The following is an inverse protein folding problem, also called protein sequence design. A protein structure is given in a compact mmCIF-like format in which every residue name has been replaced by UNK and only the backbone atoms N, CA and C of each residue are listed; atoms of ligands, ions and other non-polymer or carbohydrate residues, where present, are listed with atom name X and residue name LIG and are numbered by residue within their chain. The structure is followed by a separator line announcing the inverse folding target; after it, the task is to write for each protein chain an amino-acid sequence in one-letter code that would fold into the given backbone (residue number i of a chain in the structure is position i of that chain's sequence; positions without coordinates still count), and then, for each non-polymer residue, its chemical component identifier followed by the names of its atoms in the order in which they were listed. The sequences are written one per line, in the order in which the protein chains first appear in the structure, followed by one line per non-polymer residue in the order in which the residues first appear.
data_IF_942337571742
#
_entry.id   IF_942337571742
#
_cell.length_a   1.000
_cell.length_b   1.000
_cell.length_c   1.000
_cell.angle_alpha   90.00
_cell.angle_beta   90.00
_cell.angle_gamma   90.00
#
_symmetry.space_group_name_H-M   'P 1'
#
loop_
_entity.id
_entity.type
_entity.pdbx_description
1 polymer ?
#
# COMPACT_ATOMS: atom_id res chain seq x y z
N UNK A 1 22.90 -31.09 34.31
CA UNK A 1 22.41 -30.26 33.51
C UNK A 1 22.09 -28.59 34.33
N UNK A 2 23.40 -27.93 34.95
CA UNK A 2 23.28 -26.49 35.08
C UNK A 2 22.51 -25.49 34.42
N UNK A 3 20.99 -25.03 34.50
CA UNK A 3 20.45 -24.01 34.04
C UNK A 3 21.58 -22.68 33.46
N UNK A 4 21.36 -22.68 32.20
CA UNK A 4 21.86 -21.45 31.56
C UNK A 4 21.67 -20.17 32.09
N UNK A 5 22.26 -19.62 33.02
CA UNK A 5 21.89 -18.54 33.49
C UNK A 5 22.02 -17.19 32.77
N UNK A 6 20.79 -17.00 32.33
CA UNK A 6 20.86 -16.01 30.96
C UNK A 6 20.69 -14.50 31.86
N UNK A 7 21.89 -13.41 31.78
CA UNK A 7 22.06 -12.35 32.34
C UNK A 7 20.58 -11.44 31.52
N UNK A 8 19.92 -10.51 32.17
CA UNK A 8 19.08 -9.91 31.63
C UNK A 8 19.37 -8.50 32.05
N UNK A 9 20.02 -7.55 31.00
CA UNK A 9 19.97 -5.98 31.28
C UNK A 9 19.22 -5.55 31.11
N UNK A 10 18.67 -4.66 32.03
CA UNK A 10 17.73 -3.45 32.40
C UNK A 10 17.34 -2.70 31.02
N UNK A 11 16.17 -2.92 29.86
CA UNK A 11 16.13 -1.62 29.03
C UNK A 11 15.70 -0.30 29.57
N UNK A 12 16.14 0.79 28.89
CA UNK A 12 15.75 2.54 29.44
C UNK A 12 13.69 2.15 29.29
N UNK A 13 13.12 2.77 29.97
CA UNK A 13 11.93 2.64 29.94
C UNK A 13 11.22 3.71 28.86
N UNK A 14 10.24 3.27 28.13
CA UNK A 14 9.77 3.53 26.75
C UNK A 14 9.15 4.88 26.93
N UNK A 15 9.30 5.94 26.72
CA UNK A 15 9.04 7.19 26.69
C UNK A 15 7.41 6.98 25.62
N UNK A 16 6.20 6.90 26.43
CA UNK A 16 4.72 6.90 25.64
C UNK A 16 4.84 7.80 24.72
N UNK A 17 5.23 9.17 24.96
CA UNK A 17 4.66 10.56 24.57
C UNK A 17 5.63 10.76 23.16
N UNK A 18 6.35 9.93 23.17
CA UNK A 18 6.78 9.53 21.64
C UNK A 18 6.81 8.87 20.87
N UNK A 19 5.32 7.91 20.96
CA UNK A 19 4.39 7.36 20.13
C UNK A 19 3.51 8.02 19.48
N UNK A 20 3.45 7.52 18.09
CA UNK A 20 2.05 8.31 17.24
C UNK A 20 1.23 8.08 17.79
N UNK A 21 0.36 8.88 17.59
CA UNK A 21 -1.72 8.74 18.34
C UNK A 21 -1.65 7.73 17.24
N UNK A 22 -2.71 6.79 18.40
CA UNK A 22 -3.96 5.92 17.31
C UNK A 22 -4.90 6.73 16.78
N UNK A 23 -4.74 6.29 15.54
CA UNK A 23 -6.13 6.74 14.47
C UNK A 23 -6.79 5.75 13.83
N UNK A 24 -8.19 6.06 14.02
CA UNK A 24 -9.13 4.89 13.15
C UNK A 24 -8.63 4.95 11.74
N UNK A 25 -8.21 3.52 11.00
CA UNK A 25 -8.21 3.51 9.66
C UNK A 25 -9.39 2.73 9.35
N UNK A 26 -10.48 2.65 7.82
CA UNK A 26 -11.19 2.11 7.89
C UNK A 26 -11.07 1.35 6.18
N UNK A 27 -11.31 0.33 5.81
CA UNK A 27 -11.44 0.20 4.77
C UNK A 27 -12.38 -0.71 3.89
N UNK A 28 -12.68 0.40 3.29
CA UNK A 28 -14.09 0.12 1.93
C UNK A 28 -13.13 -1.35 1.07
N UNK A 29 -14.16 -2.26 0.33
CA UNK A 29 -13.96 -2.81 -0.64
C UNK A 29 -15.29 -3.77 -0.96
N UNK A 30 -15.60 -3.39 -2.69
CA UNK A 30 -16.84 -4.79 -3.44
C UNK A 30 -15.91 -5.56 -4.24
N UNK A 31 -16.73 -6.47 -3.92
CA UNK A 31 -16.24 -7.66 -5.31
C UNK A 31 -17.27 -7.86 -6.52
N UNK A 32 -16.51 -7.14 -7.47
CA UNK A 32 -16.73 -6.81 -8.38
C UNK A 32 -17.53 -8.14 -9.09
N UNK A 33 -16.84 -8.79 -9.46
CA UNK A 33 -16.09 -10.73 -10.06
C UNK A 33 -15.25 -11.66 -8.98
N UNK A 34 -15.77 -12.42 -9.45
CA UNK A 34 -15.36 -13.39 -8.97
C UNK A 34 -14.90 -14.60 -9.82
N UNK A 35 -13.93 -14.60 -10.93
CA UNK A 35 -14.14 -15.99 -12.24
C UNK A 35 -12.72 -16.84 -11.83
N UNK A 36 -13.16 -17.32 -13.10
CA UNK A 36 -12.08 -19.11 -12.87
C UNK A 36 -11.53 -19.00 -12.03
N UNK A 37 -12.40 -19.75 -11.07
CA UNK A 37 -12.61 -20.97 -9.86
C UNK A 37 -12.47 -22.35 -11.06
N UNK A 38 -11.44 -22.86 -9.59
CA UNK A 38 -10.85 -24.13 -10.21
C UNK A 38 -12.47 -24.96 -9.97
N UNK A 39 -12.32 -25.96 -10.71
CA UNK A 39 -13.68 -27.02 -10.51
C UNK A 39 -13.45 -28.06 -9.46
N UNK A 40 -12.69 -27.99 -8.92
CA UNK A 40 -12.20 -28.31 -7.27
C UNK A 40 -13.16 -27.80 -6.46
N UNK A 41 -13.26 -26.50 -6.03
CA UNK A 41 -14.00 -25.59 -5.77
C UNK A 41 -14.95 -25.45 -5.68
N UNK A 42 -16.02 -25.87 -7.16
CA UNK A 42 -17.36 -24.86 -7.46
C UNK A 42 -18.51 -26.14 -6.66
N UNK A 43 -17.99 -27.32 -6.10
CA UNK A 43 -18.94 -28.42 -5.92
C UNK A 43 -19.84 -27.51 -4.13
N UNK A 44 -18.64 -26.99 -3.66
CA UNK A 44 -19.06 -26.27 -1.94
C UNK A 44 -19.52 -24.77 -2.15
N UNK A 45 -20.51 -24.18 -1.43
CA UNK A 45 -20.43 -22.75 -0.81
C UNK A 45 -19.14 -21.93 -0.54
N UNK A 46 -18.70 -20.87 -0.87
CA UNK A 46 -17.84 -20.11 -0.71
C UNK A 46 -18.33 -18.79 -0.52
N UNK A 47 -17.39 -17.93 0.17
CA UNK A 47 -17.60 -16.24 0.49
C UNK A 47 -16.07 -15.79 0.66
N UNK A 48 -16.14 -14.16 0.42
CA UNK A 48 -14.74 -14.13 0.61
C UNK A 48 -14.95 -12.86 2.05
N UNK A 49 -13.63 -12.72 2.37
CA UNK A 49 -13.01 -12.28 3.74
C UNK A 49 -12.23 -11.16 3.58
N UNK A 50 -12.05 -10.23 3.80
CA UNK A 50 -11.14 -8.92 3.95
C UNK A 50 -10.60 -8.69 5.66
N UNK A 51 -9.37 -8.31 5.71
CA UNK A 51 -8.88 -7.77 6.87
C UNK A 51 -7.78 -7.35 6.61
N UNK A 52 -7.49 -5.56 7.90
CA UNK A 52 -6.72 -4.83 8.01
C UNK A 52 -5.49 -5.69 9.10
N UNK A 53 -4.69 -7.11 8.81
CA UNK A 53 -3.96 -7.78 10.01
C UNK A 53 -4.90 -8.87 10.71
N UNK A 54 -5.23 -8.19 11.55
CA UNK A 54 -6.28 -9.30 12.14
C UNK A 54 -7.47 -8.53 12.55
N UNK A 55 -7.87 -7.38 12.06
CA UNK A 55 -8.92 -6.98 11.73
C UNK A 55 -10.02 -7.04 10.98
N UNK A 56 -10.88 -7.56 11.03
CA UNK A 56 -11.98 -8.05 10.39
C UNK A 56 -12.03 -9.49 10.45
N UNK A 57 -10.66 -10.08 10.41
CA UNK A 57 -10.47 -11.97 10.56
C UNK A 57 -11.95 -12.46 11.15
N UNK A 58 -12.64 -13.33 10.87
CA UNK A 58 -14.11 -13.66 11.76
C UNK A 58 -13.11 -15.36 12.01
N UNK A 59 -12.72 -15.82 10.78
CA UNK A 59 -12.46 -17.55 11.13
C UNK A 59 -11.69 -18.07 12.12
N UNK A 60 -10.56 -16.77 12.76
CA UNK A 60 -9.75 -17.44 13.57
C UNK A 60 -10.21 -17.20 14.39
N UNK A 61 -11.27 -16.38 14.81
CA UNK A 61 -11.29 -15.83 16.58
C UNK A 61 -10.97 -14.69 16.91
N UNK A 62 -9.70 -13.81 16.51
CA UNK A 62 -9.16 -13.02 16.79
C UNK A 62 -9.06 -11.49 16.11
N UNK A 63 -10.81 -11.32 15.99
CA UNK A 63 -11.02 -10.21 15.57
C UNK A 63 -10.73 -9.04 16.54
N UNK A 64 -9.89 -8.21 15.97
CA UNK A 64 -9.45 -6.88 16.88
C UNK A 64 -10.63 -5.98 16.64
N UNK A 65 -11.47 -5.97 15.23
CA UNK A 65 -12.55 -4.81 15.24
C UNK A 65 -13.33 -4.91 16.39
N UNK A 66 -13.85 -6.07 16.80
CA UNK A 66 -14.85 -6.58 18.01
C UNK A 66 -14.44 -5.77 18.79
N UNK A 67 -12.94 -5.90 19.32
CA UNK A 67 -12.52 -5.34 20.94
C UNK A 67 -12.59 -3.89 20.99
N UNK A 68 -12.80 -3.20 19.36
CA UNK A 68 -12.47 -1.92 19.89
C UNK A 68 -14.07 -0.65 20.03
N UNK A 69 -14.80 -1.46 19.38
CA UNK A 69 -16.24 -1.19 19.70
C UNK A 69 -16.76 -1.55 20.95
N UNK A 70 -16.74 -1.11 22.37
CA UNK A 70 -17.22 -2.05 23.56
C UNK A 70 -17.64 -0.18 23.85
N UNK A 71 -19.34 -0.39 23.96
CA UNK A 71 -19.84 0.97 23.80
C UNK A 71 -19.99 1.44 25.00
N UNK A 72 -19.55 0.75 26.29
CA UNK A 72 -19.05 1.56 27.52
C UNK A 72 -17.78 2.63 27.78
N UNK A 73 -17.36 3.46 26.69
CA UNK A 73 -16.34 3.95 26.87
C UNK A 73 -16.80 5.18 26.09
N UNK A 74 -17.59 5.64 25.50
CA UNK A 74 -18.25 6.88 24.62
C UNK A 74 -19.23 7.30 25.10
N UNK A 75 -19.59 8.64 26.03
CA UNK A 75 -20.17 9.14 26.14
C UNK A 75 -20.76 10.39 24.92
N UNK A 76 -21.77 9.69 24.88
CA UNK A 76 -23.01 11.09 24.20
C UNK A 76 -22.57 11.72 22.88
N UNK A 77 -23.36 11.98 22.27
CA UNK A 77 -24.00 12.80 21.52
C UNK A 77 -24.77 12.57 20.28
N UNK A 78 -25.99 13.22 20.20
CA UNK A 78 -27.37 13.15 19.54
C UNK A 78 -27.69 13.88 17.86
N UNK A 79 -28.23 13.19 16.88
CA UNK A 79 -28.69 13.95 15.89
C UNK A 79 -29.06 12.85 14.48
N UNK A 80 -30.19 13.08 13.45
CA UNK A 80 -30.30 11.90 13.22
C UNK A 80 -29.62 11.31 11.74
N UNK A 81 -28.38 12.36 11.67
CA UNK A 81 -27.08 12.03 10.66
C UNK A 81 -25.91 11.50 11.17
N UNK A 82 -26.01 10.89 12.73
CA UNK A 82 -25.41 10.39 13.80
C UNK A 82 -25.60 9.28 13.78
N UNK A 83 -27.01 8.40 12.80
CA UNK A 83 -27.44 7.72 13.20
C UNK A 83 -26.66 6.51 12.07
N UNK A 84 -26.31 7.15 10.81
CA UNK A 84 -26.15 5.94 9.77
C UNK A 84 -24.81 6.43 10.08
N UNK A 85 -23.82 7.18 10.92
CA UNK A 85 -22.51 7.39 11.32
C UNK A 85 -22.28 6.21 12.51
N UNK A 86 -23.19 5.94 13.03
CA UNK A 86 -22.97 5.33 14.32
C UNK A 86 -23.41 3.50 13.76
N UNK A 87 -24.24 3.27 13.24
CA UNK A 87 -24.65 2.40 12.55
C UNK A 87 -23.35 1.71 11.79
N UNK A 88 -22.83 2.25 11.09
CA UNK A 88 -21.69 2.23 10.67
C UNK A 88 -20.32 2.03 11.19
N UNK A 89 -20.21 2.68 12.31
CA UNK A 89 -19.40 3.22 13.47
C UNK A 89 -19.14 1.42 14.54
N UNK A 90 -20.73 1.16 14.76
CA UNK A 90 -20.22 -0.32 15.57
C UNK A 90 -20.23 -1.71 14.30
N UNK A 91 -20.90 -1.54 13.42
CA UNK A 91 -20.80 -2.61 12.50
C UNK A 91 -19.20 -2.85 11.74
N UNK A 92 -19.14 -3.91 11.43
CA UNK A 92 -18.03 -4.32 10.43
C UNK A 92 -18.42 -5.32 9.37
N UNK A 93 -18.63 -5.35 8.14
CA UNK A 93 -18.75 -6.33 7.65
C UNK A 93 -17.54 -7.25 6.27
N UNK A 94 -16.75 -7.91 7.03
CA UNK A 94 -15.55 -8.13 6.62
C UNK A 94 -15.72 -9.30 5.45
N UNK A 95 -16.66 -10.22 5.78
CA UNK A 95 -16.83 -11.41 4.71
C UNK A 95 -18.21 -10.87 4.04
N UNK A 96 -18.03 -11.56 2.16
CA UNK A 96 -19.57 -11.30 1.84
C UNK A 96 -20.58 -12.45 1.88
N UNK A 97 -21.27 -12.40 1.73
CA UNK A 97 -22.25 -13.75 1.33
C UNK A 97 -21.70 -14.83 0.71
N UNK A 98 -22.48 -16.07 1.37
CA UNK A 98 -22.00 -17.66 0.84
C UNK A 98 -23.12 -18.19 -0.35
N UNK A 99 -22.04 -18.23 -1.36
CA UNK A 99 -22.75 -18.71 -2.16
C UNK A 99 -21.83 -20.04 -3.23
N UNK A 100 -22.55 -20.77 -3.64
CA UNK A 100 -22.39 -21.57 -4.69
C UNK A 100 -21.46 -21.58 -6.04
N UNK A 101 -20.51 -21.82 -6.29
CA UNK A 101 -19.78 -21.37 -7.47
C UNK A 101 -20.65 -21.95 -8.98
N UNK A 102 -21.12 -21.23 -9.83
CA UNK A 102 -21.60 -21.93 -11.13
C UNK A 102 -21.01 -21.79 -12.08
N UNK A 103 -21.15 -22.34 -13.04
CA UNK A 103 -19.94 -22.65 -14.32
C UNK A 103 -21.00 -23.10 -15.89
N UNK A 104 -20.73 -22.74 -16.93
CA UNK A 104 -21.24 -22.90 -18.23
C UNK A 104 -20.84 -23.85 -18.96
N UNK A 105 -19.37 -24.18 -18.55
CA UNK A 105 -18.48 -24.95 -19.48
C UNK A 105 -17.88 -26.10 -18.64
N UNK A 106 -18.13 -26.36 -17.30
CA UNK A 106 -17.45 -27.09 -16.39
C UNK A 106 -15.69 -27.39 -16.25
N UNK A 107 -15.43 -26.45 -16.79
CA UNK A 107 -14.35 -26.64 -16.69
C UNK A 107 -13.45 -24.81 -15.83
N UNK A 108 -14.45 -23.81 -15.47
CA UNK A 108 -14.32 -22.49 -15.04
C UNK A 108 -15.23 -22.33 -14.50
N UNK A 109 -15.13 -22.14 -12.84
CA UNK A 109 -16.38 -21.67 -11.92
C UNK A 109 -16.34 -20.24 -11.66
N UNK A 110 -17.35 -19.25 -11.22
CA UNK A 110 -17.38 -17.62 -11.16
C UNK A 110 -18.52 -18.20 -9.83
N UNK A 111 -18.56 -16.79 -9.01
CA UNK A 111 -19.51 -16.85 -7.95
C UNK A 111 -20.68 -15.66 -9.21
N UNK A 112 -22.13 -15.78 -8.66
CA UNK A 112 -22.94 -15.12 -9.60
C UNK A 112 -23.60 -14.03 -9.01
N UNK A 113 -22.28 -13.05 -8.22
CA UNK A 113 -22.58 -11.58 -7.85
C UNK A 113 -24.02 -10.72 -9.13
N UNK A 114 -23.89 -11.10 -10.39
CA UNK A 114 -24.96 -10.09 -10.85
C UNK A 114 -24.53 -8.61 -10.63
N UNK A 115 -25.96 -8.08 -10.36
CA UNK A 115 -26.20 -6.61 -10.44
C UNK A 115 -25.79 -6.80 -8.88
N UNK A 116 -25.92 -7.18 -7.90
CA UNK A 116 -25.52 -7.22 -6.21
C UNK A 116 -24.46 -7.46 -6.21
N UNK A 117 -23.41 -6.21 -6.52
CA UNK A 117 -22.08 -6.70 -5.94
C UNK A 117 -22.02 -6.38 -4.10
N UNK A 118 -21.47 -7.31 -3.47
CA UNK A 118 -21.39 -7.47 -2.31
C UNK A 118 -20.27 -6.57 -2.17
N UNK A 119 -20.15 -5.53 -0.69
CA UNK A 119 -19.84 -4.24 -0.18
C UNK A 119 -18.77 -5.20 1.51
N UNK A 120 -17.94 -4.88 1.47
CA UNK A 120 -17.37 -5.27 2.72
C UNK A 120 -16.82 -3.52 3.55
N UNK A 121 -16.41 -3.96 4.78
CA UNK A 121 -15.51 -2.95 5.40
C UNK A 121 -15.06 -3.31 6.43
N UNK A 122 -13.89 -2.48 7.21
CA UNK A 122 -13.41 -2.97 8.02
C UNK A 122 -12.88 -2.12 8.70
N UNK A 123 -13.08 -1.70 10.50
CA UNK A 123 -12.14 -0.53 10.99
C UNK A 123 -11.45 -1.05 12.00
N UNK A 124 -10.24 -0.74 11.93
CA UNK A 124 -9.16 -1.01 12.80
C UNK A 124 -8.12 0.24 13.16
N UNK A 125 -7.87 0.44 14.45
CA UNK A 125 -7.36 1.90 14.86
C UNK A 125 -5.58 1.12 15.18
N UNK A 126 -4.91 1.91 15.15
CA UNK A 126 -3.33 1.53 14.35
C UNK A 126 -2.66 3.05 14.51
N UNK A 127 -1.22 3.14 14.92
CA UNK A 127 -0.42 4.11 15.86
C UNK A 127 -0.19 4.96 14.20
N UNK A 128 -0.55 6.33 14.20
CA UNK A 128 -0.28 7.19 13.31
C UNK A 128 0.84 7.43 12.43
N UNK A 129 1.35 6.27 11.60
CA UNK A 129 2.30 6.11 10.89
C UNK A 129 2.22 7.02 9.06
N UNK A 130 1.39 7.14 8.91
CA UNK A 130 1.03 7.40 7.44
C UNK A 130 1.82 7.93 6.53
N UNK A 131 3.07 9.22 7.25
CA UNK A 131 4.34 9.82 6.86
C UNK A 131 5.43 9.12 6.11
N UNK A 132 5.45 8.10 6.77
CA UNK A 132 6.47 6.77 6.33
C UNK A 132 6.10 6.23 4.98
N UNK A 133 4.60 5.86 5.23
CA UNK A 133 4.20 5.81 3.83
C UNK A 133 4.28 6.27 2.86
N UNK A 134 3.62 7.64 2.69
CA UNK A 134 3.79 8.83 1.92
C UNK A 134 4.77 8.94 1.49
N UNK A 135 5.87 9.27 2.12
CA UNK A 135 6.98 9.25 1.96
C UNK A 135 7.54 7.72 0.60
N UNK A 136 7.38 6.70 0.42
CA UNK A 136 7.43 5.99 0.06
C UNK A 136 6.58 5.75 -1.30
N UNK A 137 5.80 5.98 -1.31
CA UNK A 137 4.53 6.52 -2.03
C UNK A 137 4.61 7.12 -2.90
N UNK A 138 5.47 8.91 -2.65
CA UNK A 138 6.18 9.68 -3.21
C UNK A 138 7.44 9.33 -4.34
N UNK A 139 7.83 8.18 -3.64
CA UNK A 139 8.91 8.16 -4.06
C UNK A 139 9.09 6.58 -5.27
N UNK A 140 7.99 5.72 -5.01
CA UNK A 140 7.45 4.78 -5.55
C UNK A 140 6.97 5.07 -7.25
N UNK A 141 5.95 6.28 -6.99
CA UNK A 141 5.09 6.81 -8.12
C UNK A 141 6.45 7.42 -9.12
N UNK A 142 7.49 7.97 -8.81
CA UNK A 142 8.98 8.71 -9.28
C UNK A 142 9.12 7.25 -10.26
N UNK A 143 9.39 6.24 -9.21
CA UNK A 143 9.87 4.87 -9.52
C UNK A 143 9.51 4.31 -10.85
N UNK A 144 8.02 3.85 -10.89
CA UNK A 144 7.41 3.65 -12.05
C UNK A 144 6.93 4.31 -13.23
N UNK A 145 7.01 5.75 -13.21
CA UNK A 145 6.95 6.40 -13.88
C UNK A 145 8.29 6.48 -15.18
N UNK A 146 9.58 6.17 -13.55
CA UNK A 146 10.64 5.82 -14.41
C UNK A 146 11.08 4.35 -14.86
N UNK A 147 10.36 3.42 -14.43
CA UNK A 147 10.65 2.13 -14.98
C UNK A 147 9.87 2.32 -16.65
N UNK A 148 8.27 3.14 -16.83
CA UNK A 148 7.87 3.04 -17.48
C UNK A 148 8.43 3.83 -18.96
N UNK A 149 9.19 4.81 -18.91
CA UNK A 149 9.58 5.37 -19.62
C UNK A 149 11.34 4.69 -20.05
N UNK A 150 12.00 4.06 -19.73
CA UNK A 150 13.31 3.68 -19.74
C UNK A 150 12.77 1.99 -20.66
N UNK A 151 11.65 1.36 -20.32
CA UNK A 151 11.21 0.32 -20.79
C UNK A 151 10.57 0.83 -21.96
N UNK A 152 10.17 1.96 -22.41
CA UNK A 152 9.61 2.51 -24.12
C UNK A 152 11.24 2.83 -24.54
N UNK A 153 11.94 3.32 -24.27
CA UNK A 153 13.44 3.36 -24.58
C UNK A 153 14.14 2.13 -24.97
N UNK A 154 13.86 0.73 -24.22
CA UNK A 154 13.99 -0.23 -24.24
C UNK A 154 13.63 -1.11 -25.74
N UNK A 155 12.38 -0.46 -25.99
CA UNK A 155 11.48 -1.27 -27.06
C UNK A 155 11.89 -0.91 -28.25
N UNK A 156 11.98 1.07 -28.32
CA UNK A 156 12.50 1.69 -29.58
C UNK A 156 14.29 1.40 -30.01
N UNK A 157 14.84 0.26 -29.21
CA UNK A 157 16.53 1.31 -29.58
C UNK A 157 17.20 0.77 -30.94
N UNK A 158 16.04 0.48 -31.69
CA UNK A 158 16.62 0.55 -33.00
C UNK A 158 16.35 1.45 -33.79
N UNK A 159 15.47 2.75 -32.79
CA UNK A 159 14.23 3.78 -34.13
C UNK A 159 15.63 4.83 -33.92
N UNK A 160 15.47 5.90 -34.21
CA UNK A 160 16.01 6.71 -34.48
C UNK A 160 15.73 8.05 -33.72
N UNK A 161 14.62 7.51 -32.52
CA UNK A 161 13.61 8.24 -31.57
C UNK A 161 14.17 7.84 -29.97
N UNK A 162 14.80 6.75 -30.14
CA UNK A 162 15.58 6.67 -28.99
C UNK A 162 16.31 7.57 -28.02
N UNK A 163 17.07 8.24 -28.39
CA UNK A 163 17.90 9.19 -28.04
C UNK A 163 16.46 10.21 -27.52
N UNK A 164 15.87 10.69 -28.43
CA UNK A 164 15.21 11.59 -27.77
C UNK A 164 13.71 11.40 -26.28
N UNK A 165 13.55 9.42 -26.33
CA UNK A 165 12.82 8.83 -25.47
C UNK A 165 13.26 9.39 -24.18
N UNK A 166 14.87 8.50 -24.33
CA UNK A 166 15.93 8.70 -23.35
C UNK A 166 16.13 10.19 -23.02
N UNK A 167 16.10 10.79 -23.39
CA UNK A 167 16.05 12.82 -22.91
C UNK A 167 14.80 12.85 -22.31
N UNK A 168 13.42 12.72 -22.61
CA UNK A 168 12.37 13.09 -21.88
C UNK A 168 12.32 12.50 -20.69
N UNK A 169 12.57 10.73 -20.57
CA UNK A 169 12.01 10.23 -19.37
C UNK A 169 13.42 10.69 -18.19
N UNK A 170 14.91 11.31 -18.87
CA UNK A 170 15.36 11.97 -17.81
C UNK A 170 15.11 13.42 -17.18
N UNK A 171 14.54 14.18 -18.22
CA UNK A 171 14.01 15.65 -18.36
C UNK A 171 12.53 15.07 -17.09
N UNK A 172 11.82 14.53 -17.08
CA UNK A 172 10.80 13.83 -16.28
C UNK A 172 11.28 13.21 -14.64
N UNK A 173 11.89 12.78 -14.70
CA UNK A 173 12.64 12.40 -13.48
C UNK A 173 13.16 13.55 -12.82
N UNK A 174 13.84 14.23 -13.46
CA UNK A 174 14.96 15.65 -12.47
C UNK A 174 13.40 16.37 -12.36
N UNK A 175 12.04 16.55 -13.02
CA UNK A 175 11.01 17.16 -12.63
C UNK A 175 10.25 16.70 -11.42
N UNK A 176 10.16 15.29 -10.95
CA UNK A 176 9.54 14.44 -10.68
C UNK A 176 10.43 14.36 -8.89
N UNK A 177 11.88 14.42 -9.70
CA UNK A 177 12.76 14.64 -8.16
C UNK A 177 12.68 16.05 -7.54
N UNK A 178 12.83 17.46 -8.21
CA UNK A 178 12.27 18.59 -7.37
C UNK A 178 11.02 18.80 -6.72
N UNK A 179 10.27 17.92 -7.49
CA UNK A 179 8.23 17.97 -6.71
C UNK A 179 8.70 17.27 -5.37
N UNK A 180 8.98 16.19 -5.57
CA UNK A 180 9.31 15.57 -4.33
C UNK A 180 9.90 16.40 -3.13
N UNK A 181 11.24 16.89 -3.63
CA UNK A 181 11.88 18.14 -2.41
C UNK A 181 10.70 19.13 -2.60
N UNK A 182 10.34 19.70 -3.28
CA UNK A 182 9.03 20.35 -2.68
C UNK A 182 7.83 19.83 -1.47
N UNK A 183 7.67 18.95 -1.71
CA UNK A 183 6.16 18.21 -0.89
C UNK A 183 6.68 18.05 0.02
N UNK A 184 7.80 16.90 0.40
CA UNK A 184 8.71 16.91 1.69
C UNK A 184 8.99 17.84 2.21
N UNK A 185 9.56 18.93 1.57
CA UNK A 185 9.75 20.06 2.85
C UNK A 185 8.36 21.00 3.05
N UNK A 186 7.58 20.70 2.61
CA UNK A 186 5.86 20.85 3.11
C UNK A 186 5.19 20.24 4.16
N UNK A 187 5.08 18.74 3.91
CA UNK A 187 4.90 17.68 4.72
C UNK A 187 5.54 17.56 6.66
N UNK A 188 6.49 18.98 6.48
CA UNK A 188 7.22 18.97 8.07
C UNK A 188 5.89 19.80 8.75
N UNK A 189 4.73 20.60 8.26
CA UNK A 189 4.25 21.18 8.90
C UNK A 189 3.25 20.66 10.08
N UNK A 190 3.06 19.45 10.28
CA UNK A 190 2.26 19.07 11.43
C UNK A 190 3.21 18.79 13.12
N UNK A 191 2.01 19.10 13.66
CA UNK A 191 2.68 18.55 15.61
C UNK A 191 3.27 16.96 15.56
N UNK A 192 4.94 17.38 16.19
CA UNK A 192 5.86 16.69 16.04
C UNK A 192 5.40 15.46 16.66
N UNK A 193 4.64 14.93 17.30
CA UNK A 193 3.85 13.85 18.14
C UNK A 193 4.58 12.51 17.10
N UNK A 194 4.90 11.38 17.61
CA UNK A 194 5.16 10.01 16.71
C UNK A 194 6.54 10.26 15.75
N UNK A 195 6.95 11.34 15.65
CA UNK A 195 8.44 11.66 14.89
C UNK A 195 9.56 11.22 15.48
N UNK A 196 10.24 9.79 15.23
CA UNK A 196 11.30 9.45 16.08
C UNK A 196 12.50 10.51 15.25
N UNK A 197 14.05 10.53 16.13
CA UNK A 197 14.92 11.02 15.62
C UNK A 197 15.24 9.46 14.21
N UNK A 198 14.81 8.46 14.27
CA UNK A 198 15.30 7.71 12.73
C UNK A 198 14.37 8.17 11.69
N UNK A 199 12.96 8.71 11.74
CA UNK A 199 12.46 9.47 10.81
C UNK A 199 12.66 10.38 10.11
N UNK A 200 13.55 11.75 11.34
CA UNK A 200 13.78 12.41 11.00
C UNK A 200 15.46 11.98 9.92
N UNK A 201 16.56 11.28 9.99
CA UNK A 201 17.28 10.90 9.27
C UNK A 201 17.01 10.23 7.99
N UNK A 202 15.90 9.34 8.14
CA UNK A 202 15.42 8.77 7.02
C UNK A 202 14.88 10.23 6.06
N UNK A 203 13.99 11.16 6.25
CA UNK A 203 13.66 11.91 5.06
C UNK A 203 14.94 12.77 5.05
N UNK A 204 15.70 13.33 5.87
CA UNK A 204 16.69 14.12 5.11
C UNK A 204 17.80 13.02 3.95
N UNK A 205 18.06 11.92 4.39
CA UNK A 205 18.72 11.28 3.35
C UNK A 205 17.43 10.92 1.95
N UNK A 206 16.09 10.75 2.00
CA UNK A 206 15.35 10.45 0.90
C UNK A 206 15.31 12.00 0.28
N UNK A 207 15.67 12.96 0.89
CA UNK A 207 15.39 14.27 0.24
C UNK A 207 16.89 14.25 0.01
N UNK A 208 17.87 14.10 0.12
CA UNK A 208 19.28 14.55 -0.48
C UNK A 208 19.45 13.60 -1.80
N UNK A 209 19.28 12.34 -1.45
CA UNK A 209 19.32 11.19 -2.99
C UNK A 209 18.36 11.95 -3.66
N UNK A 210 17.43 11.85 -3.70
CA UNK A 210 16.54 12.41 -4.19
C UNK A 210 16.55 14.19 -5.38
N UNK A 211 16.84 14.89 -4.51
CA UNK A 211 17.90 16.21 -5.10
C UNK A 211 19.00 15.63 -5.79
N UNK A 212 19.86 14.98 -5.05
CA UNK A 212 21.32 14.61 -6.07
C UNK A 212 20.74 13.90 -7.58
N UNK A 213 19.91 12.60 -7.89
CA UNK A 213 19.59 12.16 -8.46
C UNK A 213 18.87 13.00 -9.46
N UNK A 214 17.88 13.68 -8.71
CA UNK A 214 17.24 15.10 -10.37
C UNK A 214 18.27 16.08 -11.20
N UNK A 215 20.02 16.35 -10.25
CA UNK A 215 20.65 17.30 -10.27
C UNK A 215 21.25 16.02 -11.81
N UNK A 216 21.71 15.05 -11.14
CA UNK A 216 22.70 14.03 -12.19
C UNK A 216 21.05 13.56 -13.29
N UNK A 217 20.51 13.28 -13.16
CA UNK A 217 19.45 13.13 -13.85
C UNK A 217 19.82 13.90 -15.30
N UNK A 218 19.52 15.67 -15.05
CA UNK A 218 19.87 16.68 -15.79
C UNK A 218 20.99 17.18 -16.43
N UNK A 219 21.85 16.70 -16.11
CA UNK A 219 23.76 17.07 -16.38
C UNK A 219 23.47 15.43 -17.19
N UNK A 220 22.79 14.26 -16.89
CA UNK A 220 23.13 13.38 -17.55
C UNK A 220 22.76 13.44 -19.02
N UNK A 221 21.21 13.83 -19.06
CA UNK A 221 20.69 14.14 -20.30
C UNK A 221 21.52 14.98 -21.12
N UNK A 222 21.97 16.03 -20.63
CA UNK A 222 22.88 16.97 -21.30
C UNK A 222 23.83 16.30 -22.28
N UNK A 223 24.33 15.22 -21.46
CA UNK A 223 25.62 14.18 -22.62
C UNK A 223 24.53 12.95 -23.06
N UNK A 224 23.27 12.65 -23.78
CA UNK A 224 23.05 11.89 -24.80
C UNK A 224 23.64 12.44 -25.72
N UNK A 225 24.11 11.11 -26.58
CA UNK A 225 24.47 11.47 -27.82
C UNK A 225 24.50 10.13 -28.58
N UNK A 226 24.30 10.14 -29.82
CA UNK A 226 24.08 8.85 -30.36
C UNK A 226 25.42 7.76 -30.12
N UNK A 227 26.60 8.50 -29.76
CA UNK A 227 27.57 7.55 -29.55
C UNK A 227 27.94 7.44 -27.87
N UNK A 228 27.03 7.79 -26.98
CA UNK A 228 27.10 7.67 -25.49
C UNK A 228 25.93 6.78 -25.26
N UNK A 229 24.85 6.90 -25.93
CA UNK A 229 23.49 6.50 -25.84
C UNK A 229 23.42 5.26 -24.92
N UNK A 230 24.45 4.01 -25.14
CA UNK A 230 24.40 2.23 -24.30
C UNK A 230 24.54 2.59 -22.70
N UNK A 231 25.60 3.96 -23.17
CA UNK A 231 26.32 4.03 -21.61
C UNK A 231 25.52 4.50 -21.00
N UNK A 232 24.78 5.44 -21.00
CA UNK A 232 23.50 6.68 -20.36
C UNK A 232 22.50 6.10 -20.02
N UNK A 233 22.12 5.24 -20.69
CA UNK A 233 21.00 4.02 -20.66
C UNK A 233 20.99 3.69 -19.55
N UNK A 234 22.82 3.01 -19.24
CA UNK A 234 22.92 2.22 -17.98
C UNK A 234 23.05 2.83 -17.05
N UNK A 235 23.33 4.21 -16.54
CA UNK A 235 23.43 5.10 -15.96
C UNK A 235 22.07 5.44 -15.55
N UNK A 236 21.44 6.00 -16.58
CA UNK A 236 19.60 5.42 -15.95
C UNK A 236 19.28 4.88 -15.08
N UNK A 237 19.46 3.65 -16.04
CA UNK A 237 18.85 2.69 -15.06
C UNK A 237 19.55 2.40 -13.59
N UNK A 238 20.67 2.57 -13.46
CA UNK A 238 21.61 2.67 -11.77
C UNK A 238 20.82 3.45 -11.10
N UNK A 239 19.97 4.92 -11.71
CA UNK A 239 19.64 5.94 -10.64
C UNK A 239 18.45 5.00 -10.33
N UNK A 240 17.32 4.46 -11.34
CA UNK A 240 16.48 3.82 -10.98
C UNK A 240 16.56 3.21 -9.86
N UNK A 241 17.60 1.79 -9.56
CA UNK A 241 17.81 0.74 -8.94
C UNK A 241 18.05 1.90 -7.49
N UNK A 242 18.76 3.01 -7.42
CA UNK A 242 19.03 3.99 -6.26
C UNK A 242 17.72 3.87 -6.04
N UNK A 243 16.95 4.93 -6.39
CA UNK A 243 15.13 5.00 -6.72
C UNK A 243 14.41 4.01 -5.85
N UNK A 244 14.14 2.70 -6.41
CA UNK A 244 13.84 1.81 -5.62
C UNK A 244 13.98 1.36 -4.43
N UNK A 245 15.38 1.50 -4.20
CA UNK A 245 15.90 1.52 -2.71
C UNK A 245 15.52 2.24 -1.45
N UNK A 246 15.02 3.44 -1.88
CA UNK A 246 14.42 4.17 -1.55
C UNK A 246 13.09 4.21 -1.29
N UNK A 247 12.20 3.74 -1.59
CA UNK A 247 10.97 2.86 -1.64
C UNK A 247 10.87 2.30 -0.31
N UNK A 248 11.30 0.91 -0.32
CA UNK A 248 11.30 0.53 0.78
C UNK A 248 11.49 1.12 2.21
N UNK A 249 10.31 1.30 3.06
CA UNK A 249 10.64 1.45 4.43
C UNK A 249 10.79 0.40 5.56
N UNK A 250 11.80 0.39 6.04
CA UNK A 250 11.98 -0.46 7.26
C UNK A 250 11.14 -0.94 8.11
N UNK A 251 10.52 0.46 8.56
CA UNK A 251 9.55 0.88 9.24
C UNK A 251 8.28 1.22 9.22
N UNK A 252 7.54 0.43 8.14
CA UNK A 252 6.48 0.82 7.56
C UNK A 252 5.67 -0.03 8.99
N UNK A 253 4.27 0.28 9.63
CA UNK A 253 3.83 -0.49 10.67
C UNK A 253 2.09 -0.37 10.82
N UNK A 254 1.57 -0.15 9.46
CA UNK A 254 0.46 -0.26 8.61
C UNK A 254 -0.03 -1.76 8.88
N UNK A 255 -0.52 -2.73 8.80
CA UNK A 255 -0.76 -4.05 8.59
C UNK A 255 -1.06 -4.08 7.13
N UNK A 256 -0.65 -5.27 6.24
CA UNK A 256 -1.44 -5.27 4.94
C UNK A 256 -2.84 -5.69 5.05
N UNK A 257 -3.39 -5.81 4.41
CA UNK A 257 -4.81 -5.86 3.58
C UNK A 257 -4.78 -7.02 2.96
N UNK A 258 -5.52 -8.70 3.82
CA UNK A 258 -5.59 -9.35 2.90
C UNK A 258 -7.30 -9.88 2.48
N UNK A 259 -7.45 -10.23 1.54
CA UNK A 259 -8.76 -11.02 0.80
C UNK A 259 -8.40 -12.37 1.15
N UNK A 260 -9.12 -13.00 1.58
CA UNK A 260 -9.46 -14.48 1.72
C UNK A 260 -10.43 -14.90 0.75
N UNK A 261 -10.29 -16.24 0.22
CA UNK A 261 -11.36 -17.02 -0.14
C UNK A 261 -11.41 -18.12 1.05
N UNK A 262 -12.96 -18.12 1.68
CA UNK A 262 -13.20 -19.52 2.88
C UNK A 262 -14.22 -20.29 1.66
N UNK A 263 -14.21 -21.49 2.13
CA UNK A 263 -14.69 -22.54 1.55
C UNK A 263 -14.96 -23.89 2.83
N UNK A 264 -15.91 -24.44 3.08
CA UNK A 264 -15.99 -25.19 4.08
C UNK A 264 -15.37 -24.88 5.19
N UNK A 265 -15.38 -23.71 5.96
CA UNK A 265 -14.51 -23.25 7.03
C UNK A 265 -13.11 -23.16 6.95
N UNK A 266 -12.63 -23.17 5.61
CA UNK A 266 -10.93 -23.33 5.52
C UNK A 266 -10.55 -22.30 4.33
N UNK A 267 -9.54 -21.60 4.52
CA UNK A 267 -8.85 -20.87 3.73
C UNK A 267 -8.51 -21.36 1.85
N UNK A 268 -8.92 -21.93 1.25
CA UNK A 268 -9.05 -21.95 0.09
C UNK A 268 -7.83 -21.14 -1.12
N UNK A 269 -7.97 -19.73 -0.94
CA UNK A 269 -6.99 -19.20 -1.47
C UNK A 269 -6.94 -18.03 -1.24
N UNK A 270 -5.91 -16.79 -1.30
CA UNK A 270 -5.48 -15.64 -0.80
C UNK A 270 -4.94 -14.44 -1.55
N UNK A 271 -5.13 -13.01 -1.10
CA UNK A 271 -4.24 -11.88 -1.72
C UNK A 271 -3.91 -11.53 -1.12
N UNK A 272 -2.91 -10.85 -0.65
CA UNK A 272 -1.89 -10.19 0.38
C UNK A 272 -1.69 -8.46 -0.17
N UNK A 273 -2.25 -7.24 -0.02
CA UNK A 273 -1.96 -6.18 -0.75
C UNK A 273 -1.23 -5.13 0.49
N UNK A 274 -0.19 -4.72 0.09
CA UNK A 274 0.63 -3.92 1.19
C UNK A 274 -0.12 -2.66 1.54
N UNK A 275 -0.47 -2.52 3.13
CA UNK A 275 -1.31 -1.19 3.34
C UNK A 275 -1.08 0.21 2.92
N UNK A 276 0.45 0.36 2.09
CA UNK A 276 0.77 1.44 2.02
C UNK A 276 0.49 1.71 -0.01
N UNK A 277 -0.01 0.70 -0.76
CA UNK A 277 -0.17 0.30 -1.64
C UNK A 277 -1.82 0.92 -1.71
N UNK A 278 -2.79 1.18 -0.74
CA UNK A 278 -4.21 2.04 -0.55
C UNK A 278 -4.41 2.78 -0.21
N UNK A 279 -3.15 3.32 0.79
CA UNK A 279 -3.80 4.74 1.90
C UNK A 279 -3.90 5.69 0.99
N UNK A 280 -5.40 6.32 1.75
CA UNK A 280 -5.50 7.58 1.10
C UNK A 280 -4.57 8.87 1.92
N UNK A 281 -4.53 9.74 0.95
CA UNK A 281 -4.36 11.21 1.30
C UNK A 281 -4.89 12.59 -0.01
N UNK A 282 -4.61 13.90 0.66
CA UNK A 282 -5.34 14.44 0.12
C UNK A 282 -4.57 14.82 -1.64
N UNK A 283 -3.09 14.51 -1.14
CA UNK A 283 -2.26 15.03 -1.70
C UNK A 283 -2.30 13.71 -2.63
N UNK A 284 -2.09 13.77 -4.50
CA UNK A 284 -1.95 12.47 -4.84
C UNK A 284 -1.24 12.14 -4.93
N UNK A 285 0.10 12.50 -4.63
CA UNK A 285 1.51 11.54 -4.74
C UNK A 285 1.88 11.05 -3.77
N UNK A 286 0.91 11.34 -2.50
CA UNK A 286 1.41 10.43 -1.30
C UNK A 286 0.12 9.20 -1.05
N UNK A 287 -1.16 8.87 -1.92
CA UNK A 287 -1.75 7.91 -2.22
C UNK A 287 -1.44 7.09 -2.67
N UNK A 288 -1.43 5.79 -1.99
CA UNK A 288 -1.53 4.28 -2.46
C UNK A 288 -1.65 4.26 -3.82
N UNK A 289 -1.05 3.96 -4.86
CA UNK A 289 -1.29 3.02 -6.47
C UNK A 289 -2.50 2.73 -6.01
N UNK A 290 -2.77 1.80 -5.47
CA UNK A 290 -4.28 1.27 -6.05
C UNK A 290 -5.24 1.79 -4.87
N UNK A 291 -4.65 3.08 -4.24
CA UNK A 291 -6.24 4.30 -3.77
C UNK A 291 -7.15 4.62 -5.01
N UNK A 292 -8.39 4.12 -4.68
CA UNK A 292 -10.02 4.23 -5.05
C UNK A 292 -10.04 3.42 -6.45
N UNK A 293 -9.23 2.94 -6.61
CA UNK A 293 -9.21 2.23 -8.12
C UNK A 293 -9.36 0.51 -7.89
N UNK A 294 -10.22 0.42 -9.14
CA UNK A 294 -10.47 -1.08 -8.99
C UNK A 294 -9.26 -1.95 -9.65
N UNK A 295 -9.23 -3.26 -9.18
CA UNK A 295 -7.96 -4.12 -9.59
C UNK A 295 -8.57 -5.18 -9.55
N UNK A 296 -8.01 -5.87 -10.97
CA UNK A 296 -8.08 -7.37 -10.82
C UNK A 296 -6.79 -8.22 -10.23
N UNK A 297 -7.14 -9.38 -9.58
CA UNK A 297 -6.20 -9.97 -8.86
C UNK A 297 -6.38 -11.24 -8.86
N UNK A 298 -5.43 -12.01 -9.41
CA UNK A 298 -5.37 -13.29 -9.37
C UNK A 298 -4.61 -13.77 -7.85
N UNK A 299 -5.76 -14.47 -7.00
CA UNK A 299 -5.62 -15.23 -5.55
C UNK A 299 -4.60 -16.13 -5.69
N UNK A 300 -3.99 -16.47 -4.98
CA UNK A 300 -2.97 -17.85 -4.46
C UNK A 300 -3.36 -19.06 -3.44
#
# INVERSE_FOLDING_TARGET
MAPSEVEVEPTVPINETAYARNEEFFLFATIMDATMIDKKLGDKPMYFEISIGNAGNALDGHNESFKMYDPGSRGGMSGDEDDLQEVVAGSWQSTTPSSKPMTHDKIYYFLPYWDDKPCLHVRSTWPDYRRRMYNSNIIGKIVDKMEEGLSEVQLHLEDSTCEKLLKTTLEELSANCNRYVSISKSSVTGPGVGKTKLDKERTKLCQRELENIGIMSRNLKALVTKSSFKERLKTAQSYLQKLKFLVEDPQDSLPDVFIWVISSGRRVAYQRIPGRELIYSVVDEECGRHCGRVQTMFLK
#
